data_IF_320843435333
#
_entry.id   IF_320843435333
#
_cell.length_a   1.000
_cell.length_b   1.000
_cell.length_c   1.000
_cell.angle_alpha   90.00
_cell.angle_beta   90.00
_cell.angle_gamma   90.00
#
_symmetry.space_group_name_H-M   'P 1'
#
loop_
_entity.id
_entity.type
_entity.pdbx_description
1 polymer ?
#
# COMPACT_ATOMS: atom_id res chain seq x y z
N UNK A 1 -32.16 35.18 -29.99
CA UNK A 1 -31.05 34.65 -30.05
C UNK A 1 -30.70 35.12 -29.22
N UNK A 2 -29.03 34.21 -28.18
CA UNK A 2 -29.13 33.23 -28.30
C UNK A 2 -28.49 33.19 -26.55
N UNK A 3 -28.59 31.83 -25.89
CA UNK A 3 -28.20 31.60 -24.61
C UNK A 3 -26.96 31.07 -24.25
N UNK A 4 -25.75 31.28 -23.85
CA UNK A 4 -24.77 30.56 -23.35
C UNK A 4 -23.57 31.30 -22.90
N UNK A 5 -22.94 30.95 -21.45
CA UNK A 5 -22.77 29.28 -21.39
C UNK A 5 -22.92 29.21 -19.96
N UNK A 6 -23.40 28.51 -19.50
CA UNK A 6 -23.19 27.43 -17.58
C UNK A 6 -22.41 26.21 -18.95
N UNK A 7 -21.65 25.97 -17.45
CA UNK A 7 -21.13 24.51 -17.76
C UNK A 7 -19.27 25.10 -17.98
N UNK A 8 -18.35 24.58 -17.20
CA UNK A 8 -18.27 23.08 -16.56
C UNK A 8 -17.54 23.36 -15.06
N UNK A 9 -17.78 23.32 -14.40
CA UNK A 9 -17.12 22.83 -13.26
C UNK A 9 -17.32 20.78 -12.52
N UNK A 10 -18.16 20.66 -13.48
CA UNK A 10 -18.84 19.43 -12.89
C UNK A 10 -18.02 18.05 -13.62
N UNK A 11 -16.67 18.67 -14.17
CA UNK A 11 -15.76 17.73 -14.71
C UNK A 11 -14.57 17.30 -14.09
N UNK A 12 -13.86 18.15 -13.21
CA UNK A 12 -12.76 17.78 -12.86
C UNK A 12 -12.74 16.50 -11.97
N UNK A 13 -11.54 15.75 -12.37
CA UNK A 13 -11.41 14.38 -11.54
C UNK A 13 -10.97 14.17 -10.05
N UNK A 14 -10.83 15.70 -9.60
CA UNK A 14 -10.50 16.04 -8.48
C UNK A 14 -11.23 16.36 -7.59
N UNK A 15 -12.55 17.12 -8.17
CA UNK A 15 -13.58 17.13 -7.34
C UNK A 15 -14.41 15.88 -7.82
N UNK A 16 -14.49 15.17 -7.94
CA UNK A 16 -15.06 13.69 -7.95
C UNK A 16 -14.77 13.21 -7.14
N UNK A 17 -13.37 12.78 -6.78
CA UNK A 17 -12.70 12.06 -5.78
C UNK A 17 -12.96 12.62 -4.19
N UNK A 18 -12.82 14.07 -3.87
CA UNK A 18 -13.53 14.49 -2.91
C UNK A 18 -14.67 14.01 -2.34
N UNK A 19 -15.33 14.08 -3.42
CA UNK A 19 -17.35 13.67 -3.35
C UNK A 19 -17.42 12.36 -2.84
N UNK A 20 -16.55 11.45 -3.59
CA UNK A 20 -16.51 10.11 -3.21
C UNK A 20 -16.32 10.03 -1.89
N UNK A 21 -15.24 10.66 -1.13
CA UNK A 21 -14.36 9.74 -0.24
C UNK A 21 -15.48 10.11 1.26
N UNK A 22 -15.72 11.33 1.00
CA UNK A 22 -16.72 12.06 1.85
C UNK A 22 -18.29 11.31 2.27
N UNK A 23 -18.59 10.58 1.22
CA UNK A 23 -20.24 9.37 1.31
C UNK A 23 -19.91 7.88 1.99
N UNK A 24 -18.68 7.46 1.81
CA UNK A 24 -17.96 6.43 2.38
C UNK A 24 -17.94 6.20 3.83
N UNK A 25 -17.27 7.14 4.74
CA UNK A 25 -16.66 7.37 6.04
C UNK A 25 -17.86 7.59 6.64
N UNK A 26 -18.81 6.63 7.65
CA UNK A 26 -19.44 6.92 8.63
C UNK A 26 -18.99 7.42 10.17
N UNK A 27 -18.06 8.61 10.10
CA UNK A 27 -17.51 8.99 11.30
C UNK A 27 -17.28 10.52 10.90
N UNK A 28 -17.89 11.44 12.03
CA UNK A 28 -17.18 13.27 12.04
C UNK A 28 -15.97 12.86 12.38
N UNK A 29 -15.26 13.29 10.82
CA UNK A 29 -14.37 14.27 10.57
C UNK A 29 -14.37 15.37 10.84
N UNK A 30 -13.63 15.82 11.97
CA UNK A 30 -13.39 17.36 11.90
C UNK A 30 -12.59 18.27 11.00
N UNK A 31 -13.56 18.63 10.09
CA UNK A 31 -13.15 19.25 8.73
C UNK A 31 -11.57 20.30 8.63
N UNK A 32 -10.72 19.85 9.24
CA UNK A 32 -9.75 21.19 9.15
C UNK A 32 -8.80 21.09 7.53
N UNK A 33 -9.56 21.76 6.89
CA UNK A 33 -9.39 22.69 5.76
C UNK A 33 -10.66 22.10 4.88
N UNK A 34 -11.82 22.61 4.94
CA UNK A 34 -13.23 23.02 4.25
C UNK A 34 -12.88 23.98 2.86
N UNK A 35 -11.90 24.76 2.62
CA UNK A 35 -11.63 25.68 2.02
C UNK A 35 -11.50 25.01 0.74
N UNK A 36 -12.42 25.89 -0.31
CA UNK A 36 -12.51 24.95 -1.63
C UNK A 36 -11.40 25.88 -2.34
N UNK A 37 -9.98 25.09 -2.73
CA UNK A 37 -8.85 25.64 -3.57
C UNK A 37 -9.81 25.87 -5.05
N UNK A 38 -9.34 27.51 -5.48
CA UNK A 38 -9.62 27.93 -6.53
C UNK A 38 -8.14 27.97 -7.23
N UNK A 39 -7.94 27.28 -8.47
CA UNK A 39 -6.98 27.20 -9.38
C UNK A 39 -7.14 28.20 -10.78
N UNK A 40 -6.20 29.02 -10.68
CA UNK A 40 -5.85 29.81 -11.59
C UNK A 40 -5.24 28.63 -13.23
N UNK A 41 -6.18 29.36 -14.17
CA UNK A 41 -5.03 28.52 -15.51
C UNK A 41 -3.95 29.72 -15.78
N UNK A 42 -3.14 29.57 -14.64
CA UNK A 42 -1.64 30.15 -14.57
C UNK A 42 -0.84 29.20 -15.08
N UNK A 43 0.39 29.74 -16.24
CA UNK A 43 1.19 28.38 -17.00
C UNK A 43 1.99 28.16 -15.91
N UNK A 44 2.04 26.38 -15.29
CA UNK A 44 2.96 25.58 -14.59
C UNK A 44 4.37 25.95 -15.49
N UNK A 45 5.02 26.26 -14.53
CA UNK A 45 6.40 26.66 -14.74
C UNK A 45 7.27 25.48 -15.88
N UNK A 46 8.56 26.20 -15.80
CA UNK A 46 9.52 24.48 -16.63
C UNK A 46 8.94 23.37 -15.70
N UNK A 47 8.29 22.40 -16.25
CA UNK A 47 7.91 20.88 -15.85
C UNK A 47 9.42 20.58 -16.34
N UNK A 48 9.74 19.85 -15.42
CA UNK A 48 11.12 18.68 -15.73
C UNK A 48 10.52 17.41 -15.83
N UNK A 49 10.52 16.96 -16.49
CA UNK A 49 10.38 15.39 -16.56
C UNK A 49 10.97 14.47 -15.93
N UNK A 50 10.42 13.65 -15.03
CA UNK A 50 11.29 12.70 -14.04
C UNK A 50 11.56 11.74 -14.89
N UNK A 51 12.53 10.67 -14.98
CA UNK A 51 12.42 9.79 -15.71
C UNK A 51 11.87 8.31 -14.73
N UNK A 52 11.66 7.63 -15.35
CA UNK A 52 10.95 6.19 -14.58
C UNK A 52 12.25 5.70 -14.12
N UNK A 53 11.96 5.88 -12.28
CA UNK A 53 13.09 5.12 -11.53
C UNK A 53 12.75 3.69 -10.88
N UNK A 54 11.35 3.67 -11.35
CA UNK A 54 10.95 2.31 -10.90
C UNK A 54 11.83 0.90 -11.13
N UNK A 55 12.31 0.51 -11.27
CA UNK A 55 12.53 -0.98 -11.23
C UNK A 55 11.52 -2.19 -11.77
N UNK A 56 11.84 -3.01 -12.61
CA UNK A 56 10.25 -3.31 -13.49
C UNK A 56 9.83 -4.24 -12.08
N UNK A 57 8.45 -4.55 -12.35
CA UNK A 57 7.81 -4.91 -11.19
C UNK A 57 8.48 -6.68 -10.77
N UNK A 58 9.37 -7.06 -11.83
CA UNK A 58 9.96 -8.71 -11.71
C UNK A 58 11.31 -8.02 -10.57
N UNK A 59 11.71 -7.22 -9.94
CA UNK A 59 12.58 -6.72 -9.81
C UNK A 59 12.35 -6.12 -8.37
N UNK A 60 11.41 -5.87 -7.92
CA UNK A 60 10.20 -5.12 -6.76
C UNK A 60 9.84 -6.76 -6.15
N UNK A 61 9.32 -7.74 -6.72
CA UNK A 61 8.86 -8.77 -5.92
C UNK A 61 10.37 -9.46 -5.17
N UNK A 62 10.00 -9.83 -3.91
CA UNK A 62 11.05 -10.09 -3.33
C UNK A 62 11.37 -11.64 -3.07
N UNK A 63 12.24 -11.92 -3.53
CA UNK A 63 12.52 -13.14 -4.52
C UNK A 63 13.68 -13.80 -3.43
N UNK A 64 12.45 -14.58 -2.31
CA UNK A 64 13.38 -15.50 -1.28
C UNK A 64 13.98 -17.11 -2.29
N UNK A 65 15.09 -16.96 -2.22
CA UNK A 65 15.61 -18.50 -2.35
C UNK A 65 15.60 -19.04 -1.61
N UNK A 66 15.10 -20.36 -1.35
CA UNK A 66 14.97 -21.87 -0.75
C UNK A 66 15.57 -22.54 -0.45
N UNK A 67 16.73 -22.66 0.13
CA UNK A 67 17.86 -23.85 0.20
C UNK A 67 17.12 -25.38 0.99
N UNK A 68 17.27 -26.24 0.69
CA UNK A 68 16.34 -27.81 1.61
C UNK A 68 18.05 -28.19 2.27
N UNK A 69 18.15 -27.83 3.03
CA UNK A 69 19.36 -28.30 3.96
C UNK A 69 18.59 -29.50 4.72
N UNK A 70 19.12 -30.55 5.31
CA UNK A 70 19.14 -31.55 6.51
C UNK A 70 19.89 -31.16 7.87
N UNK A 71 18.81 -31.14 9.09
CA UNK A 71 19.82 -30.75 10.43
C UNK A 71 19.21 -32.06 11.39
N UNK A 72 20.44 -32.47 12.05
CA UNK A 72 19.64 -33.05 13.27
C UNK A 72 18.97 -32.39 14.41
N UNK A 73 17.99 -32.90 15.11
CA UNK A 73 17.49 -32.25 16.26
C UNK A 73 16.83 -33.33 17.38
N UNK A 74 17.56 -32.41 18.40
CA UNK A 74 16.54 -33.66 19.81
C UNK A 74 15.05 -33.67 19.81
N UNK A 75 14.35 -34.61 20.79
CA UNK A 75 12.95 -35.09 20.56
C UNK A 75 12.71 -33.94 21.76
N UNK A 76 13.24 -33.42 22.32
CA UNK A 76 12.64 -32.27 23.50
C UNK A 76 12.39 -30.94 22.30
N UNK A 77 13.82 -30.34 21.30
CA UNK A 77 13.44 -29.42 20.70
C UNK A 77 12.45 -29.53 19.73
N UNK A 78 12.17 -30.95 19.15
CA UNK A 78 10.65 -30.86 18.56
C UNK A 78 9.72 -31.16 19.31
N UNK A 79 9.19 -30.73 20.05
CA UNK A 79 8.67 -30.62 21.35
C UNK A 79 8.58 -29.16 21.27
N UNK A 80 9.71 -28.88 21.75
CA UNK A 80 9.04 -27.01 22.06
C UNK A 80 8.58 -26.28 20.46
N UNK A 81 9.51 -26.81 19.24
CA UNK A 81 8.99 -26.19 18.26
C UNK A 81 7.50 -26.39 17.25
N UNK A 82 7.32 -27.78 17.88
CA UNK A 82 5.09 -27.70 17.75
C UNK A 82 4.84 -27.12 18.76
N UNK A 83 5.20 -26.77 20.04
CA UNK A 83 4.35 -26.20 21.07
C UNK A 83 4.48 -24.46 20.56
N UNK A 84 5.28 -24.16 20.03
CA UNK A 84 5.62 -22.77 19.50
C UNK A 84 4.79 -22.42 18.40
N UNK A 85 4.32 -23.16 17.79
CA UNK A 85 3.79 -23.49 16.24
C UNK A 85 2.03 -23.31 16.56
N UNK A 86 1.66 -24.15 17.46
CA UNK A 86 0.19 -24.21 17.85
C UNK A 86 0.18 -23.06 18.52
N UNK A 87 0.91 -22.00 19.89
CA UNK A 87 1.08 -20.96 19.81
C UNK A 87 0.47 -19.45 19.05
N UNK A 88 1.91 -19.58 18.24
CA UNK A 88 1.74 -19.04 17.31
C UNK A 88 1.04 -18.77 15.53
N UNK A 89 -0.05 -19.98 15.39
CA UNK A 89 -0.67 -20.15 14.19
C UNK A 89 0.04 -20.23 13.30
N UNK A 90 1.39 -20.85 13.33
CA UNK A 90 2.39 -20.67 12.26
C UNK A 90 2.82 -22.43 11.87
N UNK A 91 3.20 -22.66 10.72
CA UNK A 91 3.61 -23.60 10.16
C UNK A 91 4.63 -24.11 10.57
N UNK A 92 5.02 -25.61 11.05
CA UNK A 92 6.03 -25.83 11.34
C UNK A 92 7.85 -25.34 10.68
N UNK A 93 7.26 -25.53 8.93
CA UNK A 93 8.15 -24.92 8.37
C UNK A 93 8.97 -23.45 8.81
N UNK A 94 8.01 -22.82 8.66
CA UNK A 94 7.90 -21.25 9.03
C UNK A 94 8.54 -20.93 10.72
N UNK A 95 8.47 -21.79 11.34
CA UNK A 95 9.14 -21.64 13.01
C UNK A 95 10.52 -22.17 12.29
N UNK A 96 11.00 -22.89 11.94
CA UNK A 96 12.32 -23.95 11.48
C UNK A 96 13.04 -22.74 10.55
N UNK A 97 12.66 -22.44 9.68
CA UNK A 97 13.57 -21.48 8.34
C UNK A 97 13.26 -19.86 9.00
N UNK A 98 12.91 -19.35 10.23
CA UNK A 98 12.71 -18.30 11.47
C UNK A 98 13.94 -17.90 12.47
N UNK A 99 14.09 -19.37 12.26
CA UNK A 99 15.57 -19.32 13.52
C UNK A 99 16.35 -19.01 12.66
N UNK A 100 16.89 -17.71 13.64
CA UNK A 100 18.30 -16.78 13.38
C UNK A 100 19.43 -18.04 13.52
N UNK A 101 20.27 -18.00 12.38
CA UNK A 101 21.85 -18.82 12.99
C UNK A 101 22.01 -18.11 14.28
N UNK A 102 22.65 -19.17 15.47
CA UNK A 102 23.18 -18.67 16.38
C UNK A 102 24.18 -17.84 16.17
#
# INVERSE_FOLDING_TARGET
MNPGKESSLSGSPIAQIASAYSARAGERVRMSMSKQIQYTDEPLGEMKLAPDFLPSPKELALKNEQTKITISRNSESVAYLKETTKRRHMRYQKVICQLPDG
#
